data_IF_232957250837
#
_entry.id   IF_232957250837
#
_cell.length_a   1.000
_cell.length_b   1.000
_cell.length_c   1.000
_cell.angle_alpha   90.00
_cell.angle_beta   90.00
_cell.angle_gamma   90.00
#
_symmetry.space_group_name_H-M   'P 1'
#
loop_
_entity.id
_entity.type
_entity.pdbx_description
1 polymer ?
#
# COMPACT_ATOMS: atom_id res chain seq x y z
N UNK A 1 39.48 -27.06 28.02
CA UNK A 1 38.95 -26.82 26.31
C UNK A 1 37.51 -26.23 27.45
N UNK A 2 37.44 -24.78 26.98
CA UNK A 2 36.47 -23.88 26.93
C UNK A 2 35.29 -23.77 26.11
N UNK A 3 34.14 -24.49 26.31
CA UNK A 3 33.47 -24.90 24.97
C UNK A 3 32.68 -23.26 25.12
N UNK A 4 33.33 -22.76 23.70
CA UNK A 4 32.67 -21.13 23.17
C UNK A 4 31.08 -21.75 22.72
N UNK A 5 30.05 -20.90 23.87
CA UNK A 5 28.73 -20.68 23.30
C UNK A 5 28.50 -19.96 22.29
N UNK A 6 28.25 -20.75 20.53
CA UNK A 6 28.11 -20.06 19.40
C UNK A 6 26.30 -19.58 20.03
N UNK A 7 25.89 -18.48 19.81
CA UNK A 7 24.63 -17.42 19.97
C UNK A 7 24.53 -17.97 18.92
N UNK A 8 23.13 -19.03 18.95
CA UNK A 8 22.38 -19.13 17.42
C UNK A 8 21.27 -18.11 17.20
N UNK A 9 21.22 -17.07 17.58
CA UNK A 9 20.43 -16.40 17.87
C UNK A 9 20.74 -14.74 16.74
N UNK A 10 22.15 -14.98 16.07
CA UNK A 10 22.54 -14.09 14.83
C UNK A 10 21.88 -14.86 13.66
N UNK A 11 20.44 -13.93 13.10
CA UNK A 11 20.26 -13.78 11.80
C UNK A 11 21.54 -13.29 11.06
N UNK A 12 21.83 -14.16 10.28
CA UNK A 12 23.02 -13.56 8.62
C UNK A 12 22.15 -12.42 8.16
N UNK A 13 23.03 -11.75 8.10
CA UNK A 13 22.44 -10.55 6.68
C UNK A 13 22.76 -10.83 5.48
N UNK A 14 21.57 -10.96 4.76
CA UNK A 14 21.61 -11.33 3.17
C UNK A 14 22.35 -10.28 2.46
N UNK A 15 23.08 -11.03 1.27
CA UNK A 15 23.41 -10.25 0.61
C UNK A 15 23.14 -8.76 -0.06
N UNK A 16 21.53 -8.80 -0.24
CA UNK A 16 20.71 -7.35 -0.26
C UNK A 16 20.95 -6.58 0.82
N UNK A 17 20.92 -6.89 2.09
CA UNK A 17 20.95 -6.26 3.46
C UNK A 17 22.51 -5.11 3.57
N UNK A 18 23.44 -6.27 2.93
CA UNK A 18 24.92 -5.78 3.28
C UNK A 18 25.21 -4.82 2.07
N UNK A 19 24.52 -5.54 0.49
CA UNK A 19 24.93 -4.37 -0.77
C UNK A 19 24.06 -3.26 0.11
N UNK A 20 22.78 -3.00 0.42
CA UNK A 20 22.64 -1.49 0.93
C UNK A 20 23.04 -1.15 2.08
N UNK A 21 23.40 -1.70 2.85
CA UNK A 21 24.39 -1.16 3.71
C UNK A 21 25.31 -0.53 3.37
N UNK A 22 26.18 -0.88 2.12
CA UNK A 22 27.43 -0.54 1.89
C UNK A 22 27.20 0.40 1.35
N UNK A 23 26.28 0.51 0.40
CA UNK A 23 25.68 1.69 -0.03
C UNK A 23 25.60 2.81 0.03
N UNK A 24 25.07 2.54 1.84
CA UNK A 24 24.49 4.07 2.74
C UNK A 24 26.10 4.48 3.24
N UNK A 25 26.97 3.20 3.28
CA UNK A 25 28.60 3.82 4.12
C UNK A 25 29.16 4.03 2.83
N UNK A 26 29.16 4.17 1.62
CA UNK A 26 29.38 4.66 0.92
C UNK A 26 28.91 6.16 0.29
N UNK A 27 27.85 6.99 1.04
CA UNK A 27 26.93 7.80 0.21
C UNK A 27 27.19 8.44 1.60
N UNK A 28 27.12 7.88 2.80
CA UNK A 28 27.86 8.70 4.12
C UNK A 28 29.23 9.43 3.63
N UNK A 29 29.97 8.55 3.45
CA UNK A 29 31.41 8.76 2.89
C UNK A 29 31.71 10.32 1.98
N UNK A 30 31.15 10.07 0.77
CA UNK A 30 30.91 11.13 0.18
C UNK A 30 30.07 12.67 0.47
N UNK A 31 29.05 12.39 1.40
CA UNK A 31 28.85 13.66 1.92
C UNK A 31 29.97 14.03 3.14
N UNK A 32 30.73 13.20 4.10
CA UNK A 32 32.10 14.02 4.70
C UNK A 32 32.89 14.36 3.73
N UNK A 33 33.44 13.97 2.80
CA UNK A 33 34.29 14.75 1.28
C UNK A 33 33.32 15.88 1.49
N UNK A 34 32.39 15.88 0.61
CA UNK A 34 31.93 16.90 0.52
C UNK A 34 31.60 18.39 1.07
N UNK A 35 31.42 18.06 2.58
CA UNK A 35 31.25 18.74 3.80
C UNK A 35 33.15 19.64 4.07
N UNK A 36 33.78 18.65 4.04
CA UNK A 36 35.15 18.69 4.03
C UNK A 36 35.71 19.83 3.17
N UNK A 37 35.17 19.92 1.85
CA UNK A 37 35.77 20.55 0.55
C UNK A 37 35.46 22.13 0.72
N UNK A 38 36.63 22.91 1.11
CA UNK A 38 36.73 24.65 0.48
C UNK A 38 35.86 25.17 0.00
N UNK A 39 35.64 24.16 -1.14
CA UNK A 39 34.82 25.09 -2.40
C UNK A 39 33.05 24.90 -2.28
N UNK A 40 32.81 23.86 -1.86
CA UNK A 40 31.31 23.23 -1.90
C UNK A 40 30.89 24.21 -1.53
N UNK A 41 29.36 24.70 -2.68
CA UNK A 41 28.43 25.11 -2.14
C UNK A 41 27.44 24.89 -1.49
N UNK A 42 26.55 25.15 -0.66
CA UNK A 42 25.28 24.78 0.49
C UNK A 42 24.47 23.61 -0.37
N UNK A 43 24.20 24.11 -1.72
CA UNK A 43 23.31 23.26 -2.60
C UNK A 43 24.21 22.14 -2.60
N UNK A 44 25.48 21.77 -3.30
CA UNK A 44 26.58 20.53 -2.75
C UNK A 44 26.34 19.64 -1.24
N UNK A 45 26.04 20.32 -0.85
CA UNK A 45 26.02 19.69 0.76
C UNK A 45 24.86 19.39 0.73
N UNK A 46 23.86 20.26 0.59
CA UNK A 46 22.32 19.32 0.80
C UNK A 46 22.19 18.44 -0.21
N UNK A 47 22.52 18.06 -1.39
CA UNK A 47 22.40 17.11 -2.23
C UNK A 47 23.13 16.02 -2.24
N UNK A 48 24.40 15.90 -1.40
CA UNK A 48 24.77 14.99 -0.59
C UNK A 48 24.38 14.28 0.42
N UNK A 49 24.01 15.75 1.06
CA UNK A 49 22.64 14.74 2.22
C UNK A 49 21.12 14.23 2.08
N UNK A 50 20.90 14.93 1.03
CA UNK A 50 19.61 14.33 0.54
C UNK A 50 20.39 12.54 0.08
N UNK A 51 21.14 12.48 -1.00
CA UNK A 51 21.87 11.04 -1.19
C UNK A 51 22.07 10.46 -0.13
N UNK A 52 22.71 10.82 0.69
CA UNK A 52 22.60 9.42 2.03
C UNK A 52 21.52 9.49 2.99
N UNK A 53 20.31 10.44 2.72
CA UNK A 53 19.35 10.31 3.18
C UNK A 53 18.45 9.09 2.78
N UNK A 54 18.90 9.12 1.27
CA UNK A 54 18.14 8.17 0.41
C UNK A 54 18.70 6.87 0.53
N UNK A 55 19.66 6.91 0.39
CA UNK A 55 20.45 5.39 0.56
C UNK A 55 20.47 5.02 2.05
N UNK A 56 20.32 5.34 3.35
CA UNK A 56 19.90 5.51 4.34
C UNK A 56 18.57 5.01 4.30
N UNK A 57 17.11 5.01 3.69
CA UNK A 57 16.13 5.10 3.83
C UNK A 57 15.88 3.89 2.94
N UNK A 58 16.68 3.72 1.71
CA UNK A 58 16.72 2.23 0.87
C UNK A 58 17.55 0.78 1.83
N UNK A 59 18.56 1.23 2.96
CA UNK A 59 18.90 0.42 3.46
C UNK A 59 17.84 -0.46 4.53
N UNK A 60 17.20 0.68 5.29
CA UNK A 60 16.42 0.33 6.16
C UNK A 60 14.72 -0.30 5.75
N UNK A 61 14.42 0.01 4.21
CA UNK A 61 13.73 -0.57 3.68
C UNK A 61 13.77 -1.87 3.47
N UNK A 62 15.07 -2.97 3.22
CA UNK A 62 15.78 -3.97 2.58
C UNK A 62 15.64 -4.59 3.97
N UNK A 63 16.19 -4.06 5.03
CA UNK A 63 16.55 -5.08 5.82
C UNK A 63 15.33 -4.77 7.22
N UNK A 64 14.10 -3.83 6.55
CA UNK A 64 12.64 -3.86 7.54
C UNK A 64 12.78 -3.72 8.89
N UNK A 65 13.66 -2.04 8.78
CA UNK A 65 13.56 -1.04 9.63
C UNK A 65 12.68 -0.32 9.97
N UNK A 66 11.75 -0.22 10.76
CA UNK A 66 10.47 0.88 10.78
C UNK A 66 11.12 2.34 10.91
N UNK A 67 11.09 2.65 8.92
CA UNK A 67 11.68 4.43 9.49
C UNK A 67 10.70 5.40 9.92
N UNK A 68 10.81 5.60 11.45
CA UNK A 68 10.17 6.56 11.96
C UNK A 68 10.04 8.04 10.96
N UNK A 69 9.45 8.51 9.94
CA UNK A 69 9.95 10.12 9.65
C UNK A 69 10.59 10.29 8.21
N UNK A 70 10.72 9.45 7.62
CA UNK A 70 11.32 9.43 5.92
C UNK A 70 9.73 9.05 5.02
N UNK A 71 9.03 8.92 5.55
CA UNK A 71 7.79 9.03 4.05
C UNK A 71 8.16 10.10 3.22
N UNK A 72 8.67 10.10 1.96
CA UNK A 72 8.91 11.15 1.45
C UNK A 72 7.49 11.85 0.71
N UNK A 73 7.59 13.65 0.64
CA UNK A 73 6.33 13.97 -0.07
C UNK A 73 5.53 13.44 -1.21
N UNK A 74 6.15 12.57 -1.33
CA UNK A 74 5.97 11.83 -3.02
C UNK A 74 4.89 10.77 -2.29
N UNK A 75 4.96 10.27 -1.10
CA UNK A 75 4.77 9.06 -0.85
C UNK A 75 3.39 9.20 0.10
N UNK A 76 3.80 11.03 0.63
CA UNK A 76 2.34 11.33 1.55
C UNK A 76 1.53 11.66 0.52
N UNK A 77 1.50 12.32 -0.58
CA UNK A 77 0.72 12.87 -1.69
C UNK A 77 0.25 11.71 -1.78
N UNK A 78 0.61 10.17 -2.51
CA UNK A 78 0.05 8.97 -2.95
C UNK A 78 -0.42 8.15 -2.37
N UNK A 79 -0.17 8.63 -0.45
CA UNK A 79 -0.93 7.64 0.53
C UNK A 79 -2.42 8.46 0.30
N UNK A 80 -2.30 10.16 0.95
CA UNK A 80 -3.33 10.59 0.47
C UNK A 80 -4.46 10.48 -0.77
N UNK A 81 -3.75 10.21 -1.86
CA UNK A 81 -4.56 10.09 -3.19
C UNK A 81 -5.12 8.63 -3.22
N UNK A 82 -4.50 7.95 -2.78
CA UNK A 82 -4.84 6.46 -2.64
C UNK A 82 -6.42 6.72 -1.64
N UNK A 83 -5.93 7.30 -0.12
CA UNK A 83 -7.41 7.36 0.39
C UNK A 83 -8.53 7.80 -0.53
N UNK A 84 -8.16 9.27 -0.54
CA UNK A 84 -9.08 9.64 -1.19
C UNK A 84 -10.06 8.76 -2.22
N UNK A 85 -9.11 7.80 -3.30
CA UNK A 85 -9.90 6.77 -3.97
C UNK A 85 -10.40 5.90 -3.47
N UNK A 86 -9.90 5.42 -2.39
CA UNK A 86 -10.54 4.58 -1.77
C UNK A 86 -11.93 4.99 -1.08
N UNK A 87 -11.49 5.83 -0.21
CA UNK A 87 -13.10 6.45 -0.16
C UNK A 87 -14.28 6.41 -1.17
N UNK A 88 -13.71 7.20 -2.11
CA UNK A 88 -15.31 7.39 -3.42
C UNK A 88 -15.52 5.85 -3.73
N UNK A 89 -14.29 4.83 -3.58
CA UNK A 89 -14.62 3.58 -4.48
C UNK A 89 -15.78 2.65 -2.97
N UNK A 90 -15.82 2.95 -1.55
CA UNK A 90 -16.15 2.88 -0.52
C UNK A 90 -17.87 3.12 -1.00
N UNK A 91 -18.36 4.38 -1.18
CA UNK A 91 -18.99 5.85 -1.57
C UNK A 91 -20.40 4.80 -2.56
N UNK A 92 -19.07 4.37 -3.72
CA UNK A 92 -19.85 4.07 -4.79
C UNK A 92 -19.87 2.83 -4.54
N UNK A 93 -19.37 1.62 -3.92
CA UNK A 93 -20.32 0.34 -3.09
C UNK A 93 -21.58 0.30 -2.33
N UNK A 94 -21.81 1.65 -1.69
CA UNK A 94 -23.16 1.97 -0.72
C UNK A 94 -23.39 2.14 -1.31
N UNK A 95 -23.62 3.36 -2.59
CA UNK A 95 -24.54 3.49 -3.53
C UNK A 95 -25.29 2.21 -4.48
N UNK A 96 -24.71 1.71 -4.58
CA UNK A 96 -24.87 0.74 -5.47
C UNK A 96 -25.41 -0.45 -4.65
N UNK A 97 -24.97 -0.58 -3.41
CA UNK A 97 -26.32 -1.50 -2.63
C UNK A 97 -27.15 -0.97 -2.04
N UNK A 98 -27.45 0.53 -1.98
CA UNK A 98 -28.66 0.92 -1.24
C UNK A 98 -29.46 0.77 -3.22
N UNK A 99 -29.00 1.13 -4.21
CA UNK A 99 -29.56 0.70 -5.59
C UNK A 99 -30.42 -0.89 -5.25
N UNK A 100 -29.19 -2.12 -5.46
CA UNK A 100 -29.91 -2.97 -5.14
C UNK A 100 -30.94 -3.79 -4.06
N UNK A 101 -30.84 -2.78 -2.90
CA UNK A 101 -31.91 -2.72 -1.76
C UNK A 101 -33.24 -2.55 -2.22
N UNK A 102 -33.41 -1.16 -3.13
CA UNK A 102 -34.32 -0.66 -3.22
C UNK A 102 -35.05 -0.86 -4.68
N UNK A 103 -33.94 -2.24 -5.37
CA UNK A 103 -34.87 -2.47 -6.25
C UNK A 103 -35.64 -4.10 -5.47
N UNK A 104 -34.74 -4.86 -4.36
CA UNK A 104 -35.50 -5.92 -4.03
C UNK A 104 -36.92 -5.39 -3.28
N UNK A 105 -36.94 -4.24 -2.80
CA UNK A 105 -38.16 -3.85 -1.90
C UNK A 105 -39.57 -3.12 -2.79
N UNK A 106 -38.70 -2.97 -4.12
CA UNK A 106 -39.63 -2.58 -5.16
C UNK A 106 -40.42 -4.02 -5.93
N UNK A 107 -39.81 -4.88 -5.05
CA UNK A 107 -40.69 -6.27 -5.61
C UNK A 107 -39.86 -6.81 -7.94
N UNK A 108 -39.35 -5.74 -8.06
CA UNK A 108 -39.28 -5.38 -9.50
C UNK A 108 -39.18 -6.80 -10.27
N UNK A 109 -38.40 -7.68 -9.71
CA UNK A 109 -37.39 -9.13 -10.03
C UNK A 109 -38.54 -10.27 -9.58
N UNK A 110 -40.14 -9.85 -9.17
CA UNK A 110 -40.80 -11.22 -8.34
C UNK A 110 -41.60 -11.39 -9.94
N UNK A 111 -41.76 -10.30 -10.79
CA UNK A 111 -43.09 -10.67 -11.82
C UNK A 111 -41.95 -10.43 -13.19
N UNK A 112 -42.52 -11.65 -13.78
CA UNK A 112 -41.85 -12.27 -15.32
C UNK A 112 -42.55 -11.12 -16.01
N UNK A 113 -42.03 -10.12 -17.03
CA UNK A 113 -42.28 -9.44 -17.91
C UNK A 113 -43.03 -10.10 -18.73
N UNK A 114 -43.97 -9.71 -19.30
CA UNK A 114 -44.95 -10.27 -20.58
C UNK A 114 -44.45 -10.51 -21.88
N UNK A 115 -43.64 -11.85 -22.32
CA UNK A 115 -43.10 -12.02 -23.28
C UNK A 115 -41.83 -12.20 -23.19
N UNK A 116 -41.01 -12.29 -22.00
CA UNK A 116 -39.74 -12.47 -21.54
C UNK A 116 -39.53 -13.65 -21.37
N UNK A 117 -38.58 -14.84 -21.71
CA UNK A 117 -38.37 -16.03 -21.18
C UNK A 117 -37.98 -16.03 -20.19
N UNK A 118 -38.44 -17.29 -19.80
CA UNK A 118 -38.36 -17.83 -18.01
C UNK A 118 -36.76 -17.90 -17.50
N UNK A 119 -36.04 -18.58 -18.64
CA UNK A 119 -34.62 -19.29 -18.04
C UNK A 119 -34.07 -17.91 -18.11
N UNK A 120 -33.97 -17.04 -19.23
CA UNK A 120 -33.69 -15.42 -18.87
C UNK A 120 -33.44 -14.92 -17.87
N UNK A 121 -34.68 -14.82 -17.27
CA UNK A 121 -35.60 -13.93 -16.41
C UNK A 121 -34.66 -14.42 -14.87
N UNK A 122 -34.80 -15.63 -14.74
CA UNK A 122 -34.24 -16.40 -13.52
C UNK A 122 -32.76 -16.43 -13.80
N UNK A 123 -32.01 -16.13 -14.59
CA UNK A 123 -30.69 -16.19 -14.78
C UNK A 123 -30.27 -14.57 -14.44
N UNK A 124 -30.70 -13.52 -14.76
CA UNK A 124 -30.87 -12.47 -14.45
C UNK A 124 -31.08 -11.89 -12.99
N UNK A 125 -31.98 -12.61 -12.86
CA UNK A 125 -32.29 -12.89 -11.33
C UNK A 125 -31.37 -13.02 -9.83
N UNK A 126 -30.90 -14.43 -10.69
CA UNK A 126 -30.10 -15.01 -9.43
C UNK A 126 -28.48 -14.15 -9.81
N UNK A 127 -28.15 -13.71 -10.75
CA UNK A 127 -26.88 -12.40 -10.94
C UNK A 127 -26.91 -11.39 -10.22
N UNK A 128 -27.97 -10.81 -10.19
CA UNK A 128 -28.28 -9.83 -9.02
C UNK A 128 -28.32 -9.87 -7.91
N UNK A 129 -28.87 -11.41 -7.56
CA UNK A 129 -28.62 -11.59 -5.80
C UNK A 129 -27.41 -12.07 -5.16
N UNK A 130 -26.49 -12.40 -6.20
CA UNK A 130 -25.28 -13.15 -5.96
C UNK A 130 -23.98 -11.39 -6.00
N UNK A 131 -24.69 -10.50 -6.90
CA UNK A 131 -23.83 -9.51 -6.90
C UNK A 131 -24.39 -8.81 -5.74
N UNK A 132 -25.55 -8.55 -5.08
CA UNK A 132 -25.38 -8.23 -3.71
C UNK A 132 -25.24 -8.72 -2.70
N UNK A 133 -25.19 -10.64 -2.56
CA UNK A 133 -24.24 -10.74 -1.85
C UNK A 133 -22.64 -10.54 -1.90
N UNK A 134 -22.06 -9.93 -3.13
CA UNK A 134 -20.54 -9.61 -3.07
C UNK A 134 -20.41 -8.25 -2.92
N UNK A 135 -21.53 -7.29 -2.82
CA UNK A 135 -21.12 -6.00 -2.76
C UNK A 135 -21.38 -6.14 -1.03
N UNK A 136 -22.56 -6.51 -0.07
CA UNK A 136 -22.91 -6.51 0.73
C UNK A 136 -21.57 -6.97 1.95
N UNK A 137 -20.46 -8.45 1.11
CA UNK A 137 -19.42 -8.03 1.34
C UNK A 137 -18.28 -7.52 1.75
N UNK A 138 -18.35 -6.82 0.42
CA UNK A 138 -17.32 -5.83 -0.07
C UNK A 138 -17.34 -4.31 1.31
N UNK A 139 -19.03 -3.81 1.42
CA UNK A 139 -19.12 -3.06 2.34
C UNK A 139 -18.90 -3.05 3.91
N UNK A 140 -19.30 -4.16 4.04
CA UNK A 140 -18.54 -5.08 5.44
C UNK A 140 -17.51 -4.71 5.61
N UNK A 141 -16.20 -5.09 4.92
CA UNK A 141 -15.08 -5.13 4.73
C UNK A 141 -14.49 -3.54 5.02
N UNK A 142 -15.07 -2.86 3.92
CA UNK A 142 -14.67 -1.37 4.12
C UNK A 142 -15.03 -0.47 5.29
N UNK A 143 -16.26 -0.90 5.82
CA UNK A 143 -16.68 -0.56 7.38
C UNK A 143 -16.12 -1.13 8.57
N UNK A 144 -15.15 -1.98 8.41
CA UNK A 144 -14.46 -3.07 9.95
C UNK A 144 -13.05 -2.53 9.64
N UNK A 145 -12.17 -1.68 8.58
CA UNK A 145 -10.67 -0.54 8.73
C UNK A 145 -11.34 0.77 9.18
#
# INVERSE_FOLDING_TARGET
MTEIKINRNRRDYTAEEVTAYEAYLAAVAEHNIVCARRGATTRDKMDAAAAQMKAFSRFCEIAGYPIAGTRSPEDIATIEHLKSRVGELTEAARSAMSMLAGVDALDVFTTIPEGADWGDFNAATILLADAGVILRAAVKKADAE
#
